data_IF_414145073662
#
_entry.id   IF_414145073662
#
_cell.length_a   1.000
_cell.length_b   1.000
_cell.length_c   1.000
_cell.angle_alpha   90.00
_cell.angle_beta   90.00
_cell.angle_gamma   90.00
#
_symmetry.space_group_name_H-M   'P 1'
#
loop_
_entity.id
_entity.type
_entity.pdbx_description
1 polymer ?
#
# COMPACT_ATOMS: atom_id res chain seq x y z
N UNK A 1 -26.28 2.70 -3.07
CA UNK A 1 -25.80 1.69 -2.41
C UNK A 1 -23.78 1.95 -2.89
N UNK A 2 -23.15 0.66 -1.95
CA UNK A 2 -21.88 0.67 -2.25
C UNK A 2 -21.35 -0.48 -3.00
N UNK A 3 -19.87 -0.41 -3.59
CA UNK A 3 -19.46 -1.45 -4.32
C UNK A 3 -17.91 -1.46 -3.75
N UNK A 4 -17.35 -2.35 -3.46
CA UNK A 4 -16.16 -3.00 -3.30
C UNK A 4 -15.95 -3.93 -5.05
N UNK A 5 -15.14 -3.25 -5.32
CA UNK A 5 -14.21 -3.81 -6.68
C UNK A 5 -12.60 -3.87 -6.21
N UNK A 6 -12.58 -5.33 -5.95
CA UNK A 6 -11.20 -5.84 -5.61
C UNK A 6 -10.37 -6.90 -6.70
N UNK A 7 -8.96 -6.49 -6.85
CA UNK A 7 -8.55 -7.34 -7.44
C UNK A 7 -8.29 -8.74 -7.85
N UNK A 8 -8.04 -9.40 -7.84
CA UNK A 8 -7.83 -11.08 -7.46
C UNK A 8 -6.52 -11.04 -7.97
N UNK A 9 -6.10 -11.65 -6.65
CA UNK A 9 -4.38 -12.13 -6.75
C UNK A 9 -3.14 -10.81 -6.92
N UNK A 10 -3.65 -9.60 -7.22
CA UNK A 10 -3.92 -8.45 -7.62
C UNK A 10 -1.97 -8.55 -8.40
N UNK A 11 -0.79 -8.84 -7.67
CA UNK A 11 0.71 -8.52 -8.12
C UNK A 11 0.58 -10.03 -8.29
N UNK A 12 0.06 -11.23 -8.43
CA UNK A 12 0.47 -12.47 -9.53
C UNK A 12 -0.68 -12.51 -10.70
N UNK A 13 -1.85 -11.34 -10.48
CA UNK A 13 -2.53 -11.33 -12.23
C UNK A 13 -1.97 -10.12 -12.63
N UNK A 14 -1.03 -9.20 -12.49
CA UNK A 14 -0.25 -8.40 -13.00
C UNK A 14 0.93 -9.21 -13.97
N UNK A 15 1.50 -9.54 -13.03
CA UNK A 15 2.58 -10.64 -14.13
C UNK A 15 1.95 -11.96 -15.32
N UNK A 16 0.42 -12.43 -14.61
CA UNK A 16 -0.32 -13.10 -15.77
C UNK A 16 -0.63 -12.37 -16.78
N UNK A 17 -0.81 -10.98 -16.69
CA UNK A 17 -1.56 -9.64 -18.08
C UNK A 17 -0.63 -10.44 -19.25
N UNK A 18 1.19 -10.13 -18.90
CA UNK A 18 1.90 -9.65 -19.77
C UNK A 18 2.80 -11.03 -19.86
N UNK A 19 2.76 -12.24 -19.01
CA UNK A 19 2.95 -13.80 -19.50
C UNK A 19 2.10 -14.68 -19.41
N UNK A 20 1.25 -15.23 -20.53
CA UNK A 20 0.48 -16.25 -20.62
C UNK A 20 0.35 -17.58 -20.39
N UNK A 21 1.55 -17.87 -20.40
CA UNK A 21 2.17 -18.86 -19.99
C UNK A 21 2.40 -19.28 -18.42
N UNK A 22 2.10 -18.22 -17.07
CA UNK A 22 1.69 -18.06 -16.04
C UNK A 22 -0.02 -18.53 -15.71
N UNK A 23 -0.65 -18.44 -16.55
CA UNK A 23 -2.03 -19.16 -16.27
C UNK A 23 -2.32 -20.20 -15.69
N UNK A 24 -3.28 -20.84 -14.74
CA UNK A 24 -2.87 -21.92 -14.20
C UNK A 24 -1.77 -22.66 -13.76
N UNK A 25 -0.93 -21.80 -13.65
CA UNK A 25 0.11 -22.14 -12.78
C UNK A 25 0.39 -21.59 -11.25
N UNK A 26 1.09 -22.51 -10.45
CA UNK A 26 1.36 -21.41 -8.98
C UNK A 26 2.41 -20.59 -9.55
N UNK A 27 2.04 -19.00 -8.78
CA UNK A 27 2.83 -18.11 -8.32
C UNK A 27 2.74 -17.18 -7.18
N UNK A 28 4.09 -16.74 -7.07
CA UNK A 28 4.28 -16.41 -5.92
C UNK A 28 5.09 -14.95 -6.32
N UNK A 29 4.95 -13.95 -5.57
CA UNK A 29 5.37 -12.69 -5.55
C UNK A 29 6.30 -12.13 -3.96
N UNK A 30 7.70 -11.92 -4.25
CA UNK A 30 8.38 -11.89 -3.18
C UNK A 30 8.11 -10.36 -2.85
N UNK A 31 8.20 -9.75 -1.35
CA UNK A 31 8.70 -8.45 -1.03
C UNK A 31 10.04 -7.72 -1.28
N UNK A 32 9.93 -6.17 -1.15
CA UNK A 32 11.52 -5.72 -1.32
C UNK A 32 12.25 -6.66 -0.90
N UNK A 33 13.75 -6.69 -1.31
CA UNK A 33 14.75 -7.41 -1.20
C UNK A 33 15.14 -8.87 -1.29
N UNK A 34 13.63 -9.44 -1.81
CA UNK A 34 13.01 -10.79 -2.13
C UNK A 34 13.08 -11.54 -0.75
N UNK A 35 12.23 -11.03 0.26
CA UNK A 35 12.45 -10.94 1.38
C UNK A 35 11.34 -12.10 1.88
N UNK A 36 10.19 -11.83 1.59
CA UNK A 36 9.07 -12.86 1.52
C UNK A 36 8.04 -12.65 0.97
N UNK A 37 6.97 -13.67 0.90
CA UNK A 37 5.84 -13.80 0.25
C UNK A 37 4.78 -13.04 0.38
N UNK A 38 4.47 -11.97 -0.59
CA UNK A 38 3.18 -10.56 -0.34
C UNK A 38 1.98 -10.89 -1.37
N UNK A 39 2.33 -11.74 -2.04
CA UNK A 39 1.38 -12.13 -2.84
C UNK A 39 1.30 -13.56 -3.41
N UNK A 40 0.20 -14.08 -3.93
CA UNK A 40 -0.04 -15.60 -3.87
C UNK A 40 -1.49 -15.97 -5.05
N UNK A 41 -0.92 -16.79 -6.19
CA UNK A 41 -2.29 -16.98 -7.07
C UNK A 41 -2.90 -18.32 -6.10
N UNK A 42 -3.95 -18.18 -6.37
CA UNK A 42 -4.64 -19.56 -6.08
C UNK A 42 -4.52 -21.00 -6.02
N UNK A 43 -3.83 -21.17 -6.91
CA UNK A 43 -2.96 -22.41 -7.10
C UNK A 43 -1.65 -22.86 -6.20
N UNK A 44 -1.24 -21.81 -6.18
CA UNK A 44 -0.41 -21.28 -4.87
C UNK A 44 -0.56 -21.56 -3.45
N UNK A 45 -2.00 -20.85 -2.98
CA UNK A 45 -2.37 -20.95 -1.84
C UNK A 45 -3.10 -22.48 -1.10
N UNK A 46 -3.67 -23.26 -2.97
CA UNK A 46 -3.90 -24.67 -2.77
C UNK A 46 -2.95 -25.62 -2.07
N UNK A 47 -1.57 -24.90 -3.01
CA UNK A 47 -0.19 -26.11 -1.92
C UNK A 47 -0.22 -26.06 -1.04
N UNK A 48 -0.44 -24.97 -0.17
CA UNK A 48 -0.02 -24.62 1.36
C UNK A 48 0.95 -23.64 1.49
N UNK A 49 1.63 -22.85 0.47
CA UNK A 49 2.23 -21.53 0.73
C UNK A 49 2.16 -20.27 1.31
N UNK A 50 2.18 -20.00 2.89
CA UNK A 50 1.66 -19.05 3.83
C UNK A 50 2.17 -17.81 3.15
N UNK A 51 0.88 -16.99 3.72
CA UNK A 51 1.12 -15.45 3.10
C UNK A 51 2.49 -14.74 4.44
N UNK A 52 3.27 -14.15 3.89
CA UNK A 52 4.31 -13.66 4.40
C UNK A 52 5.31 -15.06 4.46
N UNK A 53 5.46 -15.72 4.27
CA UNK A 53 6.66 -16.89 4.26
C UNK A 53 7.79 -16.11 3.65
N UNK A 54 8.75 -16.35 4.54
CA UNK A 54 10.30 -15.99 4.26
C UNK A 54 10.72 -16.77 3.24
N UNK A 55 11.35 -16.29 2.08
CA UNK A 55 11.86 -17.51 0.70
C UNK A 55 12.48 -17.62 1.14
N UNK A 56 13.70 -17.41 1.90
CA UNK A 56 15.16 -18.23 2.12
C UNK A 56 14.66 -19.99 2.98
N UNK A 57 13.65 -19.79 3.93
CA UNK A 57 12.98 -20.90 4.53
C UNK A 57 11.85 -22.03 3.56
N UNK A 58 11.81 -21.12 2.57
CA UNK A 58 10.56 -22.07 1.58
C UNK A 58 11.28 -21.79 0.45
N UNK A 59 12.37 -22.08 -0.14
CA UNK A 59 12.81 -21.85 -1.63
C UNK A 59 12.29 -23.56 -2.08
N UNK A 60 13.01 -24.55 -1.12
CA UNK A 60 13.16 -25.71 -1.65
C UNK A 60 11.98 -26.38 -1.81
N UNK A 61 10.73 -25.85 -0.80
CA UNK A 61 9.14 -25.88 -1.18
C UNK A 61 8.50 -25.25 -2.48
N UNK A 62 9.13 -24.03 -2.86
CA UNK A 62 8.72 -23.64 -4.03
C UNK A 62 8.98 -24.52 -4.82
N UNK A 63 10.36 -24.66 -5.13
CA UNK A 63 11.07 -25.50 -5.95
C UNK A 63 9.99 -27.13 -6.10
N UNK A 64 10.57 -27.76 -5.33
CA UNK A 64 9.80 -29.13 -5.40
C UNK A 64 8.36 -29.00 -5.81
N UNK A 65 7.12 -28.13 -5.79
CA UNK A 65 5.87 -27.75 -6.19
C UNK A 65 6.23 -27.12 -7.53
N UNK A 66 6.97 -26.55 -7.52
CA UNK A 66 6.99 -26.02 -9.52
C UNK A 66 6.44 -24.74 -8.74
N UNK A 67 6.39 -24.01 -7.94
CA UNK A 67 5.99 -22.33 -7.73
C UNK A 67 6.63 -21.35 -8.27
N UNK A 68 6.35 -20.58 -9.63
CA UNK A 68 7.13 -19.66 -10.14
C UNK A 68 6.99 -18.21 -8.81
N UNK A 69 8.28 -18.17 -8.24
CA UNK A 69 8.69 -17.11 -7.50
C UNK A 69 9.57 -15.79 -8.42
N UNK A 70 8.83 -14.88 -8.39
CA UNK A 70 9.35 -13.65 -8.87
C UNK A 70 9.15 -12.24 -7.67
N UNK A 71 10.50 -11.31 -8.16
CA UNK A 71 10.47 -10.13 -7.31
C UNK A 71 9.40 -9.31 -7.46
N UNK A 72 9.13 -8.53 -6.62
CA UNK A 72 8.31 -7.38 -6.67
C UNK A 72 8.84 -6.50 -7.93
N UNK A 73 8.18 -6.10 -8.86
CA UNK A 73 8.10 -4.78 -10.13
C UNK A 73 7.11 -4.12 -9.78
N UNK A 74 6.78 -3.16 -8.55
CA UNK A 74 6.04 -2.04 -7.86
C UNK A 74 5.70 -1.18 -9.25
N UNK A 75 6.62 -0.65 -10.09
CA UNK A 75 6.54 0.15 -11.13
C UNK A 75 4.90 -0.62 -12.20
N UNK A 76 5.33 -1.64 -12.50
CA UNK A 76 4.37 -2.45 -13.23
C UNK A 76 3.06 -2.42 -12.38
N UNK A 77 3.04 -2.30 -11.01
CA UNK A 77 1.94 -2.82 -10.33
C UNK A 77 1.32 -1.86 -10.26
N UNK A 78 1.95 -0.56 -10.17
CA UNK A 78 1.28 0.56 -9.98
C UNK A 78 0.75 1.22 -11.33
N UNK A 79 1.06 0.56 -12.52
CA UNK A 79 0.56 1.62 -13.84
C UNK A 79 -0.46 0.61 -14.11
N UNK A 80 -0.84 -0.91 -13.97
CA UNK A 80 -1.68 -1.97 -14.27
C UNK A 80 -3.30 -0.98 -12.65
N UNK A 81 -2.66 -0.66 -11.60
CA UNK A 81 -3.89 -0.34 -10.60
C UNK A 81 -4.32 0.69 -10.86
N UNK A 82 -3.19 2.06 -11.37
CA UNK A 82 -3.94 2.90 -11.83
C UNK A 82 -4.92 3.05 -13.06
N UNK A 83 -4.83 2.06 -14.44
CA UNK A 83 -5.55 1.70 -15.13
C UNK A 83 -7.14 1.29 -14.76
N UNK A 84 -6.97 -0.01 -13.34
CA UNK A 84 -7.96 -0.18 -12.81
C UNK A 84 -8.80 0.76 -12.51
N UNK A 85 -8.38 2.00 -12.07
CA UNK A 85 -8.88 2.81 -11.05
C UNK A 85 -9.53 3.32 -11.80
N UNK A 86 -9.10 4.19 -13.02
CA UNK A 86 -9.14 5.15 -14.27
C UNK A 86 -10.81 4.68 -15.08
N UNK A 87 -10.52 3.05 -15.02
CA UNK A 87 -11.95 2.29 -15.41
C UNK A 87 -12.69 2.18 -14.51
N UNK A 88 -12.69 2.14 -13.31
CA UNK A 88 -13.91 2.37 -12.40
C UNK A 88 -14.36 3.71 -12.24
N UNK A 89 -13.58 4.88 -12.05
CA UNK A 89 -13.89 6.17 -12.33
C UNK A 89 -15.20 6.91 -13.27
N UNK A 90 -14.90 5.83 -14.29
CA UNK A 90 -15.93 5.96 -15.13
C UNK A 90 -17.76 5.29 -14.86
N UNK A 91 -17.55 4.83 -13.79
CA UNK A 91 -19.31 3.89 -13.76
C UNK A 91 -19.76 5.23 -12.06
N UNK A 92 -19.44 5.68 -11.65
CA UNK A 92 -19.51 6.74 -10.81
C UNK A 92 -18.75 7.77 -10.66
N UNK A 93 -18.70 9.30 -10.31
CA UNK A 93 -18.04 9.70 -10.03
C UNK A 93 -17.29 9.65 -8.32
N UNK A 94 -18.30 8.96 -7.69
CA UNK A 94 -17.82 8.79 -6.21
C UNK A 94 -17.19 7.79 -6.17
N UNK A 95 -15.61 7.64 -6.34
CA UNK A 95 -14.72 6.67 -6.11
C UNK A 95 -13.60 6.54 -4.85
N UNK A 96 -13.44 6.02 -4.25
CA UNK A 96 -12.60 5.97 -3.31
C UNK A 96 -11.15 4.73 -3.12
N UNK A 97 -10.08 5.21 -3.99
CA UNK A 97 -9.10 4.08 -3.71
C UNK A 97 -8.61 3.84 -2.31
N UNK A 98 -9.02 2.65 -2.04
CA UNK A 98 -8.59 2.26 -0.27
C UNK A 98 -7.19 1.60 -0.49
N UNK A 99 -6.56 0.83 -1.36
CA UNK A 99 -5.48 0.05 -1.77
C UNK A 99 -4.90 0.26 -3.58
N UNK A 100 -3.85 -0.20 -3.49
CA UNK A 100 -3.27 -0.47 -4.66
C UNK A 100 -4.57 -1.66 -6.07
N UNK A 101 -5.37 -2.60 -4.91
CA UNK A 101 -5.84 -3.30 -5.78
C UNK A 101 -7.25 -3.45 -5.07
N UNK A 102 -7.75 -2.45 -4.75
CA UNK A 102 -9.09 -2.83 -4.01
C UNK A 102 -9.69 -0.78 -4.31
N UNK A 103 -10.98 -0.42 -4.96
CA UNK A 103 -11.89 0.59 -4.52
C UNK A 103 -13.05 0.40 -4.26
N UNK A 104 -13.76 1.69 -3.29
CA UNK A 104 -15.28 1.84 -3.02
C UNK A 104 -15.63 2.49 -3.95
N UNK A 105 -16.93 2.28 -4.59
CA UNK A 105 -17.58 2.95 -5.22
C UNK A 105 -18.91 2.90 -4.41
N UNK A 106 -19.35 4.58 -4.30
CA UNK A 106 -20.89 5.07 -4.20
C UNK A 106 -21.74 5.31 -5.16
N UNK A 107 -22.92 4.61 -5.54
CA UNK A 107 -23.98 4.79 -6.64
C UNK A 107 -24.92 5.69 -5.34
N UNK A 108 -25.00 6.89 -5.49
CA UNK A 108 -25.85 7.70 -5.25
C UNK A 108 -27.06 8.00 -6.63
N UNK A 109 -28.03 8.04 -6.28
CA UNK A 109 -29.50 8.03 -7.43
C UNK A 109 -29.14 6.79 -8.27
N UNK A 110 -28.84 6.02 -7.80
CA UNK A 110 -29.04 4.64 -8.73
C UNK A 110 -30.26 3.23 -8.57
N UNK A 111 -31.38 3.86 -7.94
CA UNK A 111 -32.29 3.41 -7.32
C UNK A 111 -33.13 1.84 -8.27
N UNK A 112 -33.18 2.37 -9.85
CA UNK A 112 -33.26 1.59 -10.45
C UNK A 112 -32.60 0.49 -11.32
N UNK A 113 -30.94 0.10 -11.18
CA UNK A 113 -30.31 -0.29 -12.19
C UNK A 113 -30.14 -1.77 -11.22
N UNK A 114 -30.13 -2.31 -12.36
CA UNK A 114 -29.29 -4.15 -12.03
C UNK A 114 -27.82 -3.58 -11.38
N UNK A 115 -27.90 -3.99 -9.71
CA UNK A 115 -26.49 -3.93 -9.73
C UNK A 115 -25.56 -5.30 -9.99
N UNK A 116 -26.27 -6.40 -10.15
CA UNK A 116 -25.84 -7.36 -10.77
C UNK A 116 -25.17 -7.42 -11.89
N UNK A 117 -25.99 -7.23 -12.83
CA UNK A 117 -25.30 -7.01 -13.82
C UNK A 117 -24.35 -5.81 -14.24
N UNK A 118 -24.30 -4.53 -13.73
CA UNK A 118 -23.87 -3.54 -13.26
C UNK A 118 -22.11 -4.08 -12.64
N UNK A 119 -21.73 -5.21 -11.56
CA UNK A 119 -21.15 -5.56 -11.32
C UNK A 119 -20.10 -6.83 -12.37
N UNK A 120 -21.03 -6.91 -13.06
CA UNK A 120 -20.43 -7.99 -13.78
C UNK A 120 -20.14 -6.77 -15.01
N UNK A 121 -20.52 -6.12 -15.74
CA UNK A 121 -20.23 -5.02 -16.74
C UNK A 121 -18.60 -4.14 -16.23
N UNK A 122 -18.54 -4.20 -14.94
CA UNK A 122 -17.47 -3.57 -14.43
C UNK A 122 -16.44 -4.32 -14.52
N UNK A 123 -16.42 -6.17 -13.88
CA UNK A 123 -15.55 -7.31 -13.74
C UNK A 123 -15.26 -7.41 -15.36
N UNK A 124 -16.12 -7.52 -16.28
CA UNK A 124 -15.73 -8.07 -17.90
C UNK A 124 -14.88 -6.55 -18.38
N UNK A 125 -15.40 -5.31 -18.16
CA UNK A 125 -14.40 -4.35 -18.88
C UNK A 125 -13.34 -3.86 -18.20
N UNK A 126 -12.31 -4.31 -17.31
CA UNK A 126 -11.56 -4.84 -16.26
C UNK A 126 -10.78 -5.49 -17.28
N UNK A 127 -11.73 -6.59 -16.93
CA UNK A 127 -10.34 -8.07 -17.80
C UNK A 127 -9.94 -7.92 -18.95
N UNK A 128 -11.11 -7.08 -19.73
CA UNK A 128 -10.74 -7.11 -21.46
C UNK A 128 -9.87 -6.01 -21.50
N UNK A 129 -9.34 -4.72 -21.01
CA UNK A 129 -8.96 -4.06 -20.93
C UNK A 129 -7.47 -4.38 -20.53
N UNK A 130 -7.50 -4.71 -19.13
CA UNK A 130 -6.63 -5.26 -18.05
C UNK A 130 -5.92 -6.44 -18.32
N UNK A 131 -6.47 -7.36 -18.61
CA UNK A 131 -6.50 -8.64 -18.17
C UNK A 131 -6.43 -9.53 -16.57
N UNK A 132 -6.74 -8.26 -15.78
CA UNK A 132 -6.44 -8.82 -14.54
C UNK A 132 -8.12 -8.89 -14.10
N UNK A 133 -8.18 -9.89 -13.08
CA UNK A 133 -9.28 -10.78 -12.53
C UNK A 133 -10.05 -9.49 -11.62
N UNK A 134 -11.18 -9.25 -11.32
CA UNK A 134 -11.95 -8.71 -9.96
C UNK A 134 -12.81 -9.47 -9.64
N UNK A 135 -13.32 -9.56 -8.52
CA UNK A 135 -14.29 -9.61 -7.86
C UNK A 135 -15.05 -7.98 -7.12
N UNK A 136 -16.55 -8.33 -7.33
CA UNK A 136 -17.39 -7.21 -6.85
C UNK A 136 -17.96 -7.73 -5.80
N UNK A 137 -18.17 -6.43 -5.13
CA UNK A 137 -19.34 -6.96 -3.87
C UNK A 137 -19.71 -5.89 -3.62
N UNK A 138 -21.60 -6.19 -3.84
CA UNK A 138 -22.43 -4.43 -3.48
C UNK A 138 -23.05 -4.72 -2.65
N UNK A 139 -23.45 -3.25 -2.05
CA UNK A 139 -24.28 -3.54 -0.51
C UNK A 139 -24.82 -1.98 0.00
N UNK A 140 -25.39 -2.27 0.80
CA UNK A 140 -26.19 -0.52 1.31
C UNK A 140 -24.98 0.01 2.03
N UNK A 141 -23.75 -0.74 2.63
CA UNK A 141 -22.93 0.33 3.29
C UNK A 141 -21.24 -0.28 3.02
N UNK A 142 -20.89 0.51 3.47
CA UNK A 142 -19.38 -0.06 2.74
C UNK A 142 -18.72 -1.00 3.81
N UNK A 143 -19.15 -1.72 4.87
CA UNK A 143 -18.49 -2.75 5.15
C UNK A 143 -19.29 -3.64 5.33
N UNK A 144 -20.72 -3.66 4.53
CA UNK A 144 -20.96 -5.05 3.93
C UNK A 144 -21.07 -5.58 2.82
N UNK A 145 -20.25 -4.34 1.80
CA UNK A 145 -19.66 -4.58 0.19
C UNK A 145 -18.06 -5.27 0.07
N UNK A 146 -18.10 -4.85 1.86
CA UNK A 146 -16.09 -6.23 2.28
C UNK A 146 -16.85 -7.13 2.10
N UNK A 147 -17.98 -7.55 2.73
CA UNK A 147 -18.31 -8.91 3.36
C UNK A 147 -19.37 -9.52 1.65
N UNK A 148 -19.82 -8.46 1.02
CA UNK A 148 -20.46 -9.50 -0.20
C UNK A 148 -18.95 -9.53 -1.56
N UNK A 149 -18.45 -8.45 -1.17
CA UNK A 149 -16.67 -9.25 -2.00
C UNK A 149 -16.08 -10.28 -1.15
N UNK A 150 -16.35 -10.57 -0.16
CA UNK A 150 -15.88 -12.24 0.36
C UNK A 150 -16.29 -13.03 0.05
N UNK A 151 -17.67 -12.72 -0.13
CA UNK A 151 -18.61 -14.22 -0.74
C UNK A 151 -18.94 -14.10 -2.11
N UNK A 152 -18.47 -13.22 -3.15
CA UNK A 152 -18.22 -13.53 -4.55
C UNK A 152 -16.55 -13.89 -4.70
N UNK A 153 -15.65 -13.86 -3.82
CA UNK A 153 -14.61 -14.26 -3.84
C UNK A 153 -14.38 -15.83 -2.97
N UNK A 154 -15.30 -16.10 -2.61
CA UNK A 154 -15.18 -17.61 -2.27
C UNK A 154 -16.00 -18.46 -2.96
N UNK A 155 -17.10 -18.40 -3.76
CA UNK A 155 -17.90 -18.84 -4.19
C UNK A 155 -18.14 -18.40 -6.08
N UNK A 156 -16.99 -18.69 -6.32
CA UNK A 156 -17.08 -17.49 -7.66
C UNK A 156 -17.97 -18.52 -9.02
N UNK A 157 -17.92 -19.69 -8.41
CA UNK A 157 -19.07 -20.75 -9.45
C UNK A 157 -20.70 -20.79 -9.13
N UNK A 158 -20.82 -20.00 -8.02
CA UNK A 158 -22.07 -19.76 -7.72
C UNK A 158 -22.81 -18.15 -8.18
N UNK A 159 -21.60 -17.10 -7.74
CA UNK A 159 -21.71 -15.78 -7.73
C UNK A 159 -21.34 -15.26 -9.49
N UNK A 160 -20.42 -15.91 -10.34
CA UNK A 160 -20.13 -15.32 -11.13
C UNK A 160 -18.55 -14.23 -10.91
N UNK A 161 -18.23 -14.04 -9.66
CA UNK A 161 -17.40 -12.83 -9.12
C UNK A 161 -18.21 -11.82 -8.94
N UNK A 162 -19.38 -12.08 -8.72
CA UNK A 162 -20.38 -10.85 -8.37
C UNK A 162 -21.13 -10.88 -7.54
N UNK A 163 -21.75 -10.44 -5.95
CA UNK A 163 -22.82 -10.39 -4.70
C UNK A 163 -22.82 -9.28 -4.67
N UNK A 164 -24.40 -9.63 -4.80
CA UNK A 164 -25.08 -8.02 -4.19
C UNK A 164 -25.57 -8.91 -2.40
N UNK A 165 -25.72 -7.83 -1.99
CA UNK A 165 -26.49 -7.51 -0.70
C UNK A 165 -27.60 -6.84 -1.00
N UNK A 166 -28.96 -6.93 -0.83
CA UNK A 166 -29.59 -6.01 -1.35
C UNK A 166 -31.24 -5.93 -0.46
N UNK A 167 -30.89 -7.17 0.49
CA UNK A 167 -31.97 -7.74 1.04
C UNK A 167 -31.90 -8.59 2.50
N UNK A 168 -32.79 -7.97 3.82
CA UNK A 168 -32.44 -8.65 4.97
C UNK A 168 -31.87 -9.99 5.51
N UNK A 169 -33.04 -10.69 4.17
CA UNK A 169 -32.17 -11.77 4.36
C UNK A 169 -30.91 -11.99 3.60
N UNK A 170 -30.66 -11.85 2.71
CA UNK A 170 -28.84 -11.81 1.82
C UNK A 170 -28.01 -11.26 2.96
N UNK A 171 -28.34 -10.60 3.98
CA UNK A 171 -27.84 -9.69 4.80
C UNK A 171 -27.17 -10.35 6.00
N UNK A 172 -28.81 -11.18 6.62
CA UNK A 172 -28.36 -12.20 7.41
C UNK A 172 -27.73 -13.11 7.18
N UNK A 173 -28.12 -13.94 6.49
CA UNK A 173 -27.33 -15.02 5.25
C UNK A 173 -26.05 -14.90 5.46
N UNK A 174 -25.17 -13.88 5.19
CA UNK A 174 -23.69 -13.25 4.64
C UNK A 174 -23.24 -13.36 6.09
N UNK A 175 -24.04 -12.59 6.92
CA UNK A 175 -23.13 -12.59 8.30
C UNK A 175 -23.13 -13.51 9.04
N UNK A 176 -24.10 -14.57 9.15
CA UNK A 176 -24.17 -16.34 9.92
C UNK A 176 -22.81 -16.70 9.17
N UNK A 177 -22.56 -16.04 8.05
CA UNK A 177 -21.12 -17.54 7.15
C UNK A 177 -20.33 -16.94 7.95
N UNK A 178 -19.99 -15.66 7.79
CA UNK A 178 -18.66 -14.99 7.87
C UNK A 178 -17.95 -14.92 9.14
N UNK A 179 -17.05 -15.42 9.36
CA UNK A 179 -16.36 -15.04 11.16
C UNK A 179 -15.99 -13.64 11.21
N UNK A 180 -16.16 -13.88 12.84
CA UNK A 180 -16.03 -12.40 12.96
C UNK A 180 -14.77 -12.04 12.81
N UNK A 181 -13.24 -12.75 13.31
CA UNK A 181 -12.37 -12.98 12.64
C UNK A 181 -11.93 -12.23 11.23
N UNK A 182 -13.03 -12.65 10.37
CA UNK A 182 -12.44 -12.49 9.32
C UNK A 182 -13.10 -11.13 8.43
N UNK A 183 -14.30 -9.94 9.18
CA UNK A 183 -14.34 -8.95 9.20
C UNK A 183 -13.76 -7.80 9.15
N UNK A 184 -13.87 -6.84 8.33
CA UNK A 184 -13.09 -5.66 8.15
C UNK A 184 -13.35 -4.74 9.22
N UNK A 185 -12.08 -4.22 9.55
CA UNK A 185 -11.71 -3.58 10.92
C UNK A 185 -11.65 -4.24 12.26
N UNK A 186 -12.34 -5.75 12.08
CA UNK A 186 -11.76 -6.05 13.37
C UNK A 186 -10.63 -7.24 13.92
N UNK A 187 -9.14 -6.73 14.11
CA UNK A 187 -8.20 -6.95 14.42
C UNK A 187 -7.89 -7.79 15.33
N UNK A 188 -6.60 -8.63 15.70
CA UNK A 188 -6.59 -9.44 16.74
C UNK A 188 -7.02 -9.57 17.91
N UNK A 189 -6.72 -8.01 18.41
CA UNK A 189 -7.40 -7.54 20.26
C UNK A 189 -8.70 -7.45 20.18
N UNK A 190 -9.27 -7.45 19.16
CA UNK A 190 -10.54 -6.74 19.47
C UNK A 190 -11.13 -8.26 18.65
N UNK A 191 -10.71 -9.37 18.37
CA UNK A 191 -11.28 -10.86 17.87
C UNK A 191 -11.45 -11.36 19.51
N UNK A 192 -9.55 -11.03 20.25
CA UNK A 192 -10.29 -12.15 22.00
C UNK A 192 -11.27 -11.19 22.41
N UNK A 193 -11.35 -10.07 22.72
CA UNK A 193 -12.69 -9.30 23.10
C UNK A 193 -13.81 -9.92 22.71
N UNK A 194 -14.25 -9.68 21.22
CA UNK A 194 -15.13 -10.69 20.81
C UNK A 194 -15.68 -12.23 21.00
N UNK A 195 -14.37 -13.07 21.17
CA UNK A 195 -14.59 -14.33 21.36
C UNK A 195 -14.86 -14.46 23.25
N UNK A 196 -14.03 -13.85 24.13
CA UNK A 196 -14.38 -13.79 25.42
C UNK A 196 -16.11 -13.53 25.26
N UNK A 197 -16.83 -13.02 24.72
CA UNK A 197 -18.47 -12.12 24.87
C UNK A 197 -18.91 -13.47 24.23
N UNK A 198 -18.63 -14.67 23.89
CA UNK A 198 -18.76 -15.61 22.80
C UNK A 198 -19.80 -15.59 21.63
N UNK A 199 -19.01 -14.01 20.81
CA UNK A 199 -19.19 -13.92 19.34
C UNK A 199 -18.37 -14.81 18.85
N UNK A 200 -18.82 -15.33 17.73
CA UNK A 200 -18.00 -16.28 16.92
C UNK A 200 -18.62 -16.19 15.49
N UNK A 201 -19.45 -15.34 14.59
CA UNK A 201 -19.83 -14.87 13.77
C UNK A 201 -20.14 -13.39 13.53
N UNK A 202 -20.11 -12.71 12.83
CA UNK A 202 -20.71 -11.06 12.45
C UNK A 202 -21.75 -11.37 13.02
N UNK A 203 -22.58 -11.87 12.92
CA UNK A 203 -24.15 -11.92 13.43
C UNK A 203 -24.17 -11.94 14.76
N UNK A 204 -23.57 -12.62 15.48
CA UNK A 204 -23.13 -12.01 16.64
C UNK A 204 -22.51 -10.86 17.16
N UNK A 205 -21.71 -10.43 16.41
CA UNK A 205 -21.28 -9.18 17.02
C UNK A 205 -22.38 -8.06 16.55
N UNK A 206 -23.26 -7.96 15.42
CA UNK A 206 -24.81 -7.00 15.31
C UNK A 206 -25.86 -7.58 16.74
N UNK A 207 -25.45 -8.46 16.89
CA UNK A 207 -26.31 -8.78 18.66
C UNK A 207 -26.24 -7.78 19.54
N UNK A 208 -24.63 -7.46 19.75
CA UNK A 208 -24.74 -7.09 20.73
C UNK A 208 -24.63 -5.85 21.28
N UNK A 209 -25.15 -5.40 22.66
CA UNK A 209 -26.09 -4.15 23.03
C UNK A 209 -25.01 -3.06 22.25
N UNK A 210 -25.29 -1.51 22.13
CA UNK A 210 -24.67 -0.67 21.82
C UNK A 210 -24.09 -0.08 22.46
N UNK A 211 -24.48 0.24 23.69
CA UNK A 211 -23.39 0.90 24.89
C UNK A 211 -22.40 -0.40 25.39
N UNK A 212 -22.55 -1.49 24.75
CA UNK A 212 -21.58 -2.03 24.95
C UNK A 212 -20.53 -2.00 24.00
N UNK A 213 -20.84 -1.54 23.07
CA UNK A 213 -19.45 -1.72 21.90
C UNK A 213 -18.79 -0.21 22.40
N UNK A 214 -19.65 0.70 22.52
CA UNK A 214 -18.74 2.03 22.32
C UNK A 214 -18.21 1.82 23.84
N UNK A 215 -18.57 1.00 24.77
CA UNK A 215 -17.66 1.11 25.72
C UNK A 215 -16.06 0.21 25.82
N UNK A 216 -16.62 -0.50 24.93
CA UNK A 216 -15.20 -1.65 25.02
C UNK A 216 -14.58 -1.13 23.33
N UNK A 217 -14.97 -0.34 22.45
CA UNK A 217 -14.32 -0.32 21.56
C UNK A 217 -14.69 1.63 20.97
N UNK A 218 -13.44 1.57 19.97
CA UNK A 218 -13.38 2.79 19.19
C UNK A 218 -14.85 3.22 18.66
N UNK A 219 -14.77 4.38 18.29
CA UNK A 219 -15.96 5.19 17.11
C UNK A 219 -16.11 4.23 16.09
N UNK A 220 -15.16 4.09 15.37
CA UNK A 220 -15.38 3.39 14.26
C UNK A 220 -15.93 1.99 14.52
N UNK A 221 -15.30 0.66 15.62
CA UNK A 221 -16.18 -0.34 16.24
C UNK A 221 -17.65 0.01 15.65
N UNK A 222 -18.16 0.93 16.91
CA UNK A 222 -19.13 0.72 16.69
C UNK A 222 -20.14 1.75 15.05
N UNK A 223 -19.55 2.63 14.35
CA UNK A 223 -19.59 2.50 13.02
C UNK A 223 -19.99 1.41 12.07
N UNK A 224 -19.10 0.37 12.11
CA UNK A 224 -18.74 -0.79 12.34
C UNK A 224 -19.97 -1.42 12.08
N UNK A 225 -20.28 -1.69 13.36
CA UNK A 225 -21.35 -2.40 13.96
C UNK A 225 -22.84 -2.25 12.86
N UNK A 226 -23.16 -0.79 12.87
CA UNK A 226 -23.96 0.20 12.18
C UNK A 226 -24.09 -0.07 10.57
N UNK A 227 -22.98 0.06 10.34
CA UNK A 227 -22.66 -0.95 8.83
C UNK A 227 -22.54 -2.03 8.35
N UNK A 228 -22.57 -3.02 9.14
CA UNK A 228 -22.94 -4.69 9.65
C UNK A 228 -24.64 -4.82 9.63
N UNK A 229 -25.42 -4.07 10.30
CA UNK A 229 -26.71 -3.30 10.22
C UNK A 229 -27.40 -3.07 9.78
N UNK A 230 -26.88 -2.63 8.32
CA UNK A 230 -27.59 -2.37 7.52
C UNK A 230 -27.55 -0.77 7.48
N UNK A 231 -27.16 0.06 8.33
CA UNK A 231 -27.14 1.58 8.50
C UNK A 231 -25.63 2.40 7.86
N UNK A 232 -25.62 2.74 6.99
CA UNK A 232 -24.71 3.67 6.60
C UNK A 232 -23.84 4.79 7.40
N UNK A 233 -22.57 4.19 8.24
CA UNK A 233 -22.02 5.33 9.39
C UNK A 233 -20.64 5.36 8.29
N UNK A 234 -20.27 4.41 8.01
CA UNK A 234 -19.04 4.85 7.74
C UNK A 234 -19.15 5.17 5.96
N UNK A 235 -18.99 6.81 5.80
CA UNK A 235 -18.04 7.08 4.64
C UNK A 235 -17.17 6.79 3.40
N UNK A 236 -17.81 7.17 2.42
CA UNK A 236 -16.34 7.31 1.59
C UNK A 236 -15.50 8.34 2.21
N UNK A 237 -14.00 7.69 2.43
CA UNK A 237 -12.74 8.51 2.51
C UNK A 237 -12.64 10.01 1.88
N UNK A 238 -12.41 10.93 2.40
CA UNK A 238 -12.04 12.53 1.65
C UNK A 238 -10.81 12.07 1.74
N UNK A 239 -9.85 13.19 0.74
CA UNK A 239 -8.10 12.81 0.21
C UNK A 239 -7.82 13.89 1.79
N UNK A 240 -7.40 13.45 2.63
CA UNK A 240 -6.82 14.37 3.76
C UNK A 240 -4.88 14.52 3.16
N UNK A 241 -4.68 15.50 3.38
CA UNK A 241 -3.07 15.75 3.52
C UNK A 241 -2.21 15.00 4.51
N UNK A 242 -1.45 14.03 4.09
CA UNK A 242 -0.81 13.50 5.46
C UNK A 242 0.14 14.42 6.10
N UNK A 243 -0.18 13.46 7.40
CA UNK A 243 0.27 14.63 8.68
C UNK A 243 2.26 14.65 8.63
N UNK A 244 2.26 13.13 8.05
CA UNK A 244 4.09 12.96 8.63
C UNK A 244 3.76 12.37 6.68
N UNK A 245 5.39 12.69 6.40
CA UNK A 245 5.82 11.81 4.77
C UNK A 245 7.04 11.06 5.21
N UNK A 246 7.20 9.18 4.94
CA UNK A 246 8.00 8.42 5.34
C UNK A 246 8.74 7.80 4.42
N UNK A 247 10.14 7.84 4.09
CA UNK A 247 11.13 7.19 2.89
C UNK A 247 11.99 6.21 3.88
N UNK A 248 11.37 5.03 4.05
CA UNK A 248 12.39 4.06 4.99
C UNK A 248 12.22 2.60 4.15
N UNK A 249 13.27 2.32 4.36
CA UNK A 249 14.05 0.84 3.53
C UNK A 249 15.06 0.45 4.14
N UNK A 250 14.44 -1.21 4.52
CA UNK A 250 16.19 -2.13 4.67
C UNK A 250 16.38 -1.88 3.59
N UNK A 251 18.01 -2.25 3.23
CA UNK A 251 18.91 -2.23 2.33
C UNK A 251 19.40 -3.59 2.43
N UNK A 252 19.71 -3.84 0.50
CA UNK A 252 19.92 -5.22 0.27
C UNK A 252 20.49 -5.95 0.88
N UNK A 253 22.09 -5.38 1.59
CA UNK A 253 22.73 -6.37 2.40
C UNK A 253 22.83 -5.04 3.73
N UNK A 254 24.08 -5.53 4.58
CA UNK A 254 24.45 -4.58 5.64
C UNK A 254 25.42 -4.21 5.91
N UNK A 255 25.02 -2.49 6.26
CA UNK A 255 26.42 -1.59 6.10
C UNK A 255 27.26 -0.70 6.77
N UNK A 256 28.35 -1.31 7.11
CA UNK A 256 28.88 -0.96 8.03
C UNK A 256 29.66 0.62 7.98
N UNK A 257 29.71 1.36 6.71
CA UNK A 257 30.55 2.41 6.67
C UNK A 257 29.32 3.36 6.36
N UNK A 258 30.08 4.25 6.44
CA UNK A 258 29.30 5.62 6.95
C UNK A 258 29.09 6.37 5.41
N UNK A 259 29.58 6.03 4.64
CA UNK A 259 29.66 6.82 3.42
C UNK A 259 28.37 6.52 2.56
N UNK A 260 28.16 4.80 2.41
CA UNK A 260 27.59 4.21 2.11
C UNK A 260 25.65 4.11 2.90
N UNK A 261 25.82 4.85 4.47
CA UNK A 261 24.77 5.47 4.89
C UNK A 261 24.12 6.62 4.49
N UNK A 262 25.24 7.94 4.32
CA UNK A 262 25.00 9.29 4.24
C UNK A 262 24.11 8.92 2.93
N UNK A 263 24.63 8.61 1.82
CA UNK A 263 24.33 8.29 0.32
C UNK A 263 22.52 7.96 0.26
N UNK A 264 22.55 6.28 1.26
CA UNK A 264 20.98 6.33 1.18
C UNK A 264 19.96 6.88 2.18
N UNK A 265 20.58 7.63 3.39
CA UNK A 265 19.89 8.74 3.72
C UNK A 265 19.55 10.29 2.67
N UNK A 266 20.61 10.56 2.12
CA UNK A 266 19.98 11.33 0.94
C UNK A 266 19.48 11.29 -0.18
N UNK A 267 19.45 9.95 -0.37
CA UNK A 267 18.38 9.37 -1.49
C UNK A 267 16.71 9.49 -0.48
N UNK A 268 16.41 8.99 0.63
CA UNK A 268 15.32 9.42 1.54
C UNK A 268 14.63 10.56 1.65
N UNK A 269 16.06 11.48 1.92
CA UNK A 269 15.74 12.58 2.34
C UNK A 269 15.28 13.50 0.84
N UNK A 270 16.00 13.24 -0.43
CA UNK A 270 15.33 13.92 -1.03
C UNK A 270 13.61 13.37 -1.79
N UNK A 271 13.81 12.31 -1.48
CA UNK A 271 12.03 11.62 -2.01
C UNK A 271 11.19 11.96 -0.92
N UNK A 272 11.82 11.89 0.23
CA UNK A 272 10.42 13.02 0.89
C UNK A 272 10.39 14.61 0.48
N UNK A 273 11.24 15.35 0.43
CA UNK A 273 11.02 16.54 0.06
C UNK A 273 9.75 16.11 -1.67
N UNK A 274 10.56 15.70 -2.44
CA UNK A 274 9.94 15.82 -3.77
C UNK A 274 7.93 15.15 -3.36
N UNK A 275 8.04 14.19 -2.10
CA UNK A 275 6.67 14.11 -2.09
C UNK A 275 5.96 15.30 -1.31
N UNK A 276 6.77 16.07 -0.49
CA UNK A 276 6.17 17.35 0.33
C UNK A 276 5.45 18.76 -0.57
N UNK A 277 6.57 18.75 -1.95
CA UNK A 277 6.38 19.77 -3.36
C UNK A 277 5.17 19.02 -3.42
N UNK A 278 4.96 18.29 -3.85
CA UNK A 278 3.76 17.02 -4.51
C UNK A 278 2.30 17.17 -3.92
N UNK A 279 2.25 17.41 -2.56
CA UNK A 279 1.21 17.62 -1.23
C UNK A 279 0.96 18.79 -1.38
N UNK A 280 2.09 19.96 -2.12
CA UNK A 280 1.89 21.46 -1.82
C UNK A 280 2.57 21.63 -0.23
N UNK A 281 2.73 21.17 0.15
CA UNK A 281 3.39 21.03 2.01
C UNK A 281 4.69 21.07 2.10
N UNK A 282 5.44 22.03 3.19
CA UNK A 282 6.56 21.93 4.08
C UNK A 282 6.56 21.35 5.28
N UNK A 283 7.91 21.03 5.63
CA UNK A 283 8.08 20.34 6.84
C UNK A 283 9.33 21.30 7.89
N UNK A 284 8.54 21.52 8.90
CA UNK A 284 9.86 21.58 10.78
C UNK A 284 10.55 20.46 10.99
N UNK A 285 10.22 19.30 10.82
CA UNK A 285 10.61 18.42 11.53
C UNK A 285 11.03 17.62 10.50
N UNK A 286 12.71 17.00 10.64
CA UNK A 286 12.94 15.95 9.88
C UNK A 286 13.54 14.95 11.28
N UNK A 287 12.94 13.36 11.29
CA UNK A 287 13.11 12.44 11.68
C UNK A 287 14.09 11.48 10.82
N UNK A 288 15.52 11.12 11.87
CA UNK A 288 16.26 10.09 11.09
C UNK A 288 16.35 8.70 11.70
N UNK A 289 15.99 7.77 11.37
CA UNK A 289 16.43 6.73 12.01
C UNK A 289 17.40 5.58 11.63
N UNK A 290 18.03 4.83 12.25
CA UNK A 290 19.47 3.63 11.94
C UNK A 290 19.01 2.85 12.79
N UNK A 291 19.02 1.76 11.93
CA UNK A 291 18.46 0.21 12.83
C UNK A 291 19.72 -1.28 12.12
N UNK A 292 20.36 -1.65 13.03
CA UNK A 292 21.40 -2.97 13.12
C UNK A 292 20.27 -4.12 12.52
N UNK A 293 21.13 -5.21 12.25
CA UNK A 293 19.92 -6.61 11.48
C UNK A 293 19.88 -6.90 13.52
N UNK A 294 18.00 -6.64 13.34
CA UNK A 294 17.80 -7.53 14.68
C UNK A 294 17.66 -9.26 14.59
N UNK A 295 17.73 -9.72 13.68
CA UNK A 295 17.81 -10.73 13.74
C UNK A 295 19.53 -11.67 13.59
N UNK A 296 20.37 -10.92 13.63
CA UNK A 296 21.53 -11.15 13.77
C UNK A 296 21.94 -11.27 15.17
N UNK A 297 21.38 -11.84 16.22
CA UNK A 297 21.50 -12.06 18.08
C UNK A 297 22.89 -12.01 18.21
N UNK A 298 23.81 -12.82 17.34
CA UNK A 298 25.33 -12.96 17.69
C UNK A 298 26.32 -11.25 16.99
N UNK A 299 25.81 -10.84 16.61
CA UNK A 299 26.14 -9.28 16.62
C UNK A 299 25.90 -8.23 17.48
N UNK A 300 26.42 -7.12 17.67
CA UNK A 300 26.04 -6.00 18.55
C UNK A 300 24.77 -5.07 17.52
N UNK A 301 23.68 -5.12 18.48
CA UNK A 301 22.83 -4.52 18.23
C UNK A 301 22.49 -3.05 18.58
N UNK A 302 22.28 -2.33 17.21
CA UNK A 302 21.75 -0.64 17.70
C UNK A 302 20.89 -0.07 17.00
N UNK A 303 20.18 0.98 17.61
CA UNK A 303 19.02 1.39 17.11
C UNK A 303 19.05 2.93 17.85
N UNK A 304 19.15 3.38 16.68
CA UNK A 304 18.65 5.17 16.94
C UNK A 304 18.27 6.15 16.31
N UNK A 305 17.92 7.02 16.87
CA UNK A 305 17.26 7.93 15.96
C UNK A 305 17.15 9.53 16.39
N UNK A 306 17.40 10.58 15.47
CA UNK A 306 17.49 11.72 15.69
C UNK A 306 16.47 12.81 15.10
N UNK A 307 15.77 13.80 15.99
CA UNK A 307 15.14 14.47 15.25
C UNK A 307 16.02 15.85 14.99
N UNK A 308 15.82 16.76 13.92
CA UNK A 308 16.31 17.97 13.94
C UNK A 308 15.18 18.42 13.42
N UNK A 309 15.16 19.99 14.14
CA UNK A 309 14.26 20.81 14.08
C UNK A 309 14.62 21.88 13.03
N UNK A 310 13.75 22.70 12.33
CA UNK A 310 14.33 23.69 11.55
C UNK A 310 13.72 24.67 11.58
N UNK A 311 14.37 26.13 11.61
CA UNK A 311 13.79 27.65 12.43
C UNK A 311 12.16 27.93 11.07
N UNK A 312 12.63 27.14 9.82
CA UNK A 312 11.50 27.66 8.97
C UNK A 312 10.62 26.65 8.19
N UNK A 313 9.64 26.56 7.70
CA UNK A 313 9.52 25.23 6.84
C UNK A 313 10.03 25.28 5.89
N UNK A 314 10.77 24.38 5.31
CA UNK A 314 10.85 23.58 4.07
C UNK A 314 10.77 22.73 2.91
N UNK A 315 10.40 22.52 1.61
CA UNK A 315 10.07 21.51 1.30
C UNK A 315 11.77 20.69 0.19
N UNK A 316 12.52 21.97 0.49
CA UNK A 316 14.09 21.92 -0.45
C UNK A 316 14.74 20.60 -0.49
N UNK A 317 15.13 19.66 -1.32
CA UNK A 317 16.06 18.52 -1.40
C UNK A 317 17.36 18.66 -0.60
N UNK A 318 17.87 20.27 -1.14
CA UNK A 318 19.57 20.28 -0.28
C UNK A 318 19.29 20.33 0.91
N UNK A 319 18.43 21.33 1.68
CA UNK A 319 18.09 21.50 3.14
C UNK A 319 17.42 20.13 3.59
N UNK A 320 17.04 19.58 3.68
CA UNK A 320 16.41 18.42 3.72
C UNK A 320 17.62 17.54 4.15
N UNK A 321 18.28 16.88 2.60
CA UNK A 321 19.34 16.54 2.49
C UNK A 321 20.47 16.59 2.91
N UNK A 322 20.99 17.57 3.54
CA UNK A 322 22.11 18.26 4.22
C UNK A 322 21.65 18.25 6.05
N UNK A 323 20.70 17.90 6.26
CA UNK A 323 20.39 18.32 7.69
C UNK A 323 19.93 16.94 8.12
N UNK A 324 19.18 16.13 7.42
CA UNK A 324 19.11 14.70 7.85
C UNK A 324 20.87 13.65 7.51
N UNK A 325 21.75 13.94 6.63
CA UNK A 325 22.76 13.75 6.61
C UNK A 325 23.66 13.91 7.74
N UNK A 326 23.80 15.12 8.23
CA UNK A 326 24.36 15.77 9.38
C UNK A 326 23.20 14.69 10.60
N UNK A 327 22.40 14.59 10.89
CA UNK A 327 21.73 13.63 12.10
C UNK A 327 21.89 12.51 11.83
N UNK A 328 22.24 11.44 10.35
CA UNK A 328 22.78 10.24 10.63
C UNK A 328 24.43 10.63 10.92
N UNK A 329 25.12 11.20 11.24
CA UNK A 329 26.72 11.64 11.36
C UNK A 329 26.30 11.10 12.81
N UNK A 330 25.56 12.04 12.99
CA UNK A 330 25.75 11.90 15.11
C UNK A 330 25.36 10.28 15.51
N UNK A 331 24.11 9.97 15.09
CA UNK A 331 24.23 8.33 15.63
C UNK A 331 24.74 7.84 15.23
N UNK A 332 25.32 7.64 14.17
CA UNK A 332 25.86 6.48 13.61
C UNK A 332 27.51 6.05 14.39
N UNK A 333 27.74 4.69 14.55
CA UNK A 333 29.05 3.81 15.80
C UNK A 333 29.42 2.81 14.28
N UNK A 334 30.70 3.21 14.32
CA UNK A 334 31.45 2.45 13.80
C UNK A 334 31.65 1.06 14.05
N UNK A 335 31.92 -0.08 13.24
CA UNK A 335 31.81 -1.84 13.81
C UNK A 335 30.80 -2.15 13.60
N UNK A 336 29.20 -1.20 13.85
CA UNK A 336 28.25 -1.62 13.82
C UNK A 336 27.27 -2.33 12.05
N UNK A 337 26.58 -3.24 11.60
CA UNK A 337 26.04 -3.51 10.43
C UNK A 337 24.79 -3.36 10.43
N UNK A 338 24.46 -2.07 10.02
CA UNK A 338 23.14 -1.17 10.12
C UNK A 338 22.68 -2.14 8.79
N UNK A 339 21.24 -2.35 9.04
CA UNK A 339 20.15 -2.90 7.91
C UNK A 339 18.88 -2.18 7.68
N UNK A 340 18.70 -1.36 8.18
CA UNK A 340 17.72 -0.28 7.46
C UNK A 340 18.14 1.00 8.23
N UNK A 341 17.78 2.28 7.46
CA UNK A 341 17.22 3.49 7.55
C UNK A 341 16.12 3.77 7.51
N UNK A 342 16.39 5.59 7.30
CA UNK A 342 14.92 5.76 7.04
C UNK A 342 14.94 7.78 7.38
N UNK A 343 14.48 8.22 6.66
CA UNK A 343 14.21 9.88 6.89
C UNK A 343 12.60 10.04 7.25
N UNK A 344 11.69 10.23 7.74
CA UNK A 344 10.60 10.89 8.37
C UNK A 344 10.53 12.03 7.95
N UNK A 345 10.04 13.05 7.33
CA UNK A 345 9.30 14.80 7.75
C UNK A 345 8.16 14.70 8.45
N UNK A 346 8.15 15.71 9.35
CA UNK A 346 7.02 16.02 10.15
C UNK A 346 6.83 17.85 10.25
N UNK A 347 5.92 18.00 11.45
CA UNK A 347 5.40 19.51 11.33
C UNK A 347 4.90 19.96 9.83
N UNK A 348 4.02 19.21 8.99
CA UNK A 348 4.12 19.71 7.61
C UNK A 348 2.75 20.98 7.72
N UNK A 349 3.18 22.11 7.27
CA UNK A 349 2.48 22.84 6.84
C UNK A 349 2.57 23.25 5.16
N UNK A 350 1.06 24.32 4.66
CA UNK A 350 0.58 24.06 3.83
C UNK A 350 1.97 24.97 2.99
N UNK A 351 2.67 24.81 1.76
CA UNK A 351 3.94 25.79 1.17
C UNK A 351 3.73 27.60 1.28
N UNK A 352 2.20 27.74 0.92
CA UNK A 352 1.42 28.67 0.58
C UNK A 352 0.65 29.56 1.71
N UNK A 353 0.73 28.86 2.76
CA UNK A 353 -0.06 29.29 4.00
C UNK A 353 0.63 28.64 5.24
N UNK A 354 1.46 29.86 5.81
CA UNK A 354 2.55 29.49 6.85
C UNK A 354 2.93 30.37 7.37
N UNK A 355 3.34 30.79 8.84
CA UNK A 355 3.81 31.93 9.82
C UNK A 355 5.16 31.88 8.79
N UNK A 356 5.46 33.52 8.62
CA UNK A 356 6.86 33.72 8.41
C UNK A 356 7.79 33.63 9.35
N UNK A 357 9.48 33.59 9.30
CA UNK A 357 9.93 34.19 10.23
C UNK A 357 10.31 35.64 10.18
N UNK A 358 10.81 36.00 10.94
CA UNK A 358 11.00 37.77 11.21
C UNK A 358 12.66 37.47 10.68
N UNK A 359 13.79 36.42 11.20
CA UNK A 359 15.08 36.48 11.18
C UNK A 359 15.53 35.42 10.54
N UNK A 360 14.93 34.24 10.06
CA UNK A 360 15.39 33.47 9.11
C UNK A 360 14.53 33.02 8.16
N UNK A 361 15.38 32.83 7.36
CA UNK A 361 14.74 32.96 5.81
C UNK A 361 15.10 31.40 5.09
N UNK A 362 14.77 30.50 4.00
CA UNK A 362 15.01 29.99 3.10
C UNK A 362 15.97 30.89 1.87
N UNK A 363 16.86 30.49 1.77
CA UNK A 363 17.66 30.95 -0.08
C UNK A 363 16.07 31.09 -0.72
N UNK A 364 15.60 31.77 -1.51
CA UNK A 364 14.74 32.17 -2.07
C UNK A 364 15.01 31.57 -3.43
N UNK A 365 16.35 31.47 -4.03
CA UNK A 365 16.53 30.34 -4.97
C UNK A 365 15.94 28.98 -5.08
N UNK A 366 16.45 28.40 -4.17
CA UNK A 366 15.64 27.04 -3.61
C UNK A 366 14.51 26.71 -4.38
N UNK A 367 12.96 27.26 -4.24
CA UNK A 367 11.97 27.33 -5.09
C UNK A 367 12.49 27.03 -6.47
N UNK A 368 12.71 27.80 -7.34
CA UNK A 368 12.85 28.02 -8.72
C UNK A 368 13.55 26.44 -9.31
N UNK A 369 14.88 26.72 -8.43
CA UNK A 369 15.62 25.66 -8.33
C UNK A 369 14.90 24.34 -8.06
N UNK A 370 14.29 24.23 -7.29
CA UNK A 370 13.87 22.58 -7.18
C UNK A 370 12.28 22.34 -7.96
N UNK A 371 11.73 23.44 -8.27
CA UNK A 371 10.73 23.37 -9.72
C UNK A 371 11.28 22.64 -10.75
N UNK A 372 12.72 23.50 -10.99
CA UNK A 372 13.29 23.11 -12.46
C UNK A 372 13.31 21.50 -12.40
N UNK A 373 14.01 21.26 -11.05
CA UNK A 373 15.03 19.84 -10.68
C UNK A 373 13.52 18.98 -11.06
N UNK A 374 11.95 19.08 -10.57
CA UNK A 374 11.37 18.12 -10.50
C UNK A 374 10.47 18.09 -12.07
N UNK A 375 10.54 19.15 -12.75
CA UNK A 375 9.96 19.34 -14.08
C UNK A 375 10.92 18.21 -14.81
N UNK A 376 12.43 18.66 -14.96
CA UNK A 376 13.12 17.84 -15.63
C UNK A 376 13.28 16.47 -14.89
N UNK A 377 12.93 16.03 -13.96
CA UNK A 377 12.57 14.40 -13.71
C UNK A 377 11.63 13.77 -13.96
N UNK A 378 10.59 14.98 -13.47
CA UNK A 378 9.25 14.34 -14.48
C UNK A 378 8.96 14.21 -16.14
N UNK A 379 9.63 14.97 -16.40
CA UNK A 379 9.57 14.98 -18.04
C UNK A 379 10.72 13.83 -18.38
N UNK A 380 11.67 13.39 -18.07
CA UNK A 380 12.94 12.38 -18.67
C UNK A 380 12.70 11.54 -17.91
N UNK A 381 11.45 10.91 -16.95
CA UNK A 381 10.63 9.67 -16.20
C UNK A 381 12.24 8.87 -15.01
N UNK A 382 13.32 9.11 -14.92
CA UNK A 382 14.25 8.50 -14.38
C UNK A 382 15.47 9.21 -13.15
N UNK A 383 14.53 10.53 -12.77
CA UNK A 383 15.35 11.25 -11.73
C UNK A 383 16.84 11.73 -12.45
N UNK A 384 16.79 12.33 -13.77
CA UNK A 384 18.03 12.43 -14.52
C UNK A 384 18.85 13.55 -13.64
N UNK A 385 18.54 14.20 -12.91
CA UNK A 385 19.02 15.66 -11.79
C UNK A 385 18.88 15.05 -10.62
N UNK A 386 20.07 14.77 -10.40
CA UNK A 386 20.24 13.89 -8.37
C UNK A 386 21.23 15.12 -7.78
N UNK A 387 20.94 14.71 -6.59
CA UNK A 387 22.18 15.91 -6.01
C UNK A 387 23.33 14.48 -5.54
N UNK A 388 24.58 15.25 -5.65
CA UNK A 388 26.01 14.45 -5.87
C UNK A 388 26.09 13.86 -4.74
N UNK A 389 25.10 13.77 -3.42
CA UNK A 389 25.62 12.87 -2.55
C UNK A 389 24.66 11.89 -2.47
N UNK A 390 23.61 11.88 -3.61
CA UNK A 390 22.94 10.55 -4.06
C UNK A 390 23.64 9.64 -4.88
N UNK A 391 23.33 8.17 -5.12
CA UNK A 391 23.65 7.32 -6.00
C UNK A 391 23.30 7.55 -7.46
N UNK A 392 24.27 7.87 -8.47
CA UNK A 392 23.70 8.39 -9.99
C UNK A 392 23.32 7.69 -10.64
N UNK A 393 23.50 6.00 -10.58
CA UNK A 393 23.08 4.65 -11.03
C UNK A 393 21.76 4.29 -10.61
N UNK A 394 21.87 3.82 -9.30
CA UNK A 394 20.71 3.56 -8.70
C UNK A 394 20.13 4.13 -7.74
N UNK A 395 18.83 4.35 -7.61
CA UNK A 395 17.98 5.39 -6.80
C UNK A 395 17.76 4.49 -5.40
N UNK A 396 17.29 3.44 -6.14
CA UNK A 396 16.31 2.02 -5.19
C UNK A 396 17.56 1.36 -5.48
N UNK A 397 18.36 0.93 -4.15
CA UNK A 397 19.07 -0.18 -4.06
C UNK A 397 18.52 -1.60 -3.65
N UNK A 398 17.95 -2.48 -3.93
CA UNK A 398 17.34 -3.31 -3.49
C UNK A 398 17.55 -4.75 -4.61
N UNK A 399 17.19 -5.91 -3.60
CA UNK A 399 17.58 -6.88 -4.17
C UNK A 399 16.17 -7.39 -4.71
N UNK A 400 16.25 -8.22 -6.43
CA UNK A 400 15.55 -8.00 -7.12
C UNK A 400 16.06 -9.18 -8.37
N UNK A 401 16.26 -10.30 -7.51
CA UNK A 401 17.21 -11.18 -8.47
C UNK A 401 16.21 -12.05 -9.54
N UNK A 402 14.63 -11.97 -9.43
CA UNK A 402 13.66 -12.70 -9.89
C UNK A 402 12.84 -11.51 -11.21
N UNK A 403 13.32 -10.67 -11.01
CA UNK A 403 12.46 -9.29 -11.48
C UNK A 403 12.01 -10.00 -13.04
N UNK A 404 10.69 -9.93 -13.30
CA UNK A 404 10.40 -9.36 -14.54
C UNK A 404 10.50 -8.47 -15.32
N UNK A 405 10.32 -8.50 -16.89
CA UNK A 405 10.71 -7.39 -17.76
C UNK A 405 9.68 -6.31 -17.62
N UNK A 406 10.04 -4.98 -17.44
CA UNK A 406 9.49 -3.34 -17.18
C UNK A 406 8.52 -3.26 -18.20
N UNK A 407 7.54 -4.45 -18.50
CA UNK A 407 6.56 -4.12 -20.04
C UNK A 407 6.08 -2.67 -20.26
N UNK A 408 5.99 -2.17 -19.27
CA UNK A 408 5.07 -0.87 -19.25
C UNK A 408 5.63 0.71 -18.64
N UNK A 409 7.06 0.01 -18.80
CA UNK A 409 7.84 1.73 -18.27
C UNK A 409 9.20 1.43 -18.96
N UNK A 410 9.22 0.37 -20.02
CA UNK A 410 10.73 0.46 -20.64
C UNK A 410 10.44 0.04 -21.71
N UNK A 411 10.49 0.34 -23.12
CA UNK A 411 10.21 0.32 -24.53
C UNK A 411 10.80 -0.84 -25.09
N UNK A 412 12.11 -1.46 -24.42
CA UNK A 412 12.86 -2.41 -24.41
C UNK A 412 12.71 -3.64 -24.16
N UNK A 413 11.38 -3.48 -22.74
CA UNK A 413 10.96 -4.77 -22.18
C UNK A 413 9.80 -5.27 -22.68
N UNK A 414 8.99 -5.02 -23.97
CA UNK A 414 7.90 -4.71 -24.73
C UNK A 414 8.05 -6.40 -25.07
N UNK A 415 6.28 -7.25 -25.01
CA UNK A 415 6.00 -8.44 -25.31
C UNK A 415 6.28 -8.07 -26.77
N UNK A 416 7.38 -9.01 -27.28
CA UNK A 416 7.34 -9.36 -28.98
C UNK A 416 6.79 -10.72 -28.86
N UNK A 417 5.82 -10.39 -29.92
CA UNK A 417 4.75 -11.47 -30.31
C UNK A 417 5.66 -11.92 -31.73
N UNK A 418 5.89 -12.94 -31.85
CA UNK A 418 6.46 -14.14 -33.22
C UNK A 418 5.67 -14.33 -33.62
#
# INVERSE_FOLDING_TARGET
MYALVDCNNFYASCERAFNPNLRHKPVAILSNNDGCVISRSDEAKALGLPMGAPIFKWDGFCKLNGIKVLSSNYPLYGDMSHRVMTILEQYTPDVEVYSIDEAFLEFKGFKNHDFEDYGNQMRQRILKWTGIPTSVGIAPTKALSKVANKVARKFPEATRGVYVIDSEEKRIKALKWIKVEDVWGIGRGLQKRLKAKGCKKAYDFTQLPDHWVRKNFTITGWKLKKDLEGISKIKLDEVEAKRAIATTRSFEYTYSDIDNIKERISTFATSCAEKLRKQGSSCHMIYVTLQSDRHKKDLEQHRASRVVSLPYPTDSNLIISQQAVNAVKSIFKAGIKYKRAGVIVMGLVPTNNHQLQMFDTENPKHKPLMHAIDGLNSKYANNKVKLASQDLKRTWKMRQERLSPRYTTNINDIIVVK
#
